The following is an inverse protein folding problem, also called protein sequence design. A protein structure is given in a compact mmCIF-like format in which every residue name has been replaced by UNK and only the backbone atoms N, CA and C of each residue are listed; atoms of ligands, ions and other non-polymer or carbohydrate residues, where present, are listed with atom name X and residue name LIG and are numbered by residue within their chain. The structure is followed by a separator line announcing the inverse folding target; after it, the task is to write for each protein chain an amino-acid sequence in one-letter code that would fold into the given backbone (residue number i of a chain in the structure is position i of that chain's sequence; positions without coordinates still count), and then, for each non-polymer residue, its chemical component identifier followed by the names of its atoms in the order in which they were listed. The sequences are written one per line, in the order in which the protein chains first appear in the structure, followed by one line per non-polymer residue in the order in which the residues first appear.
data_IF_899790018426
#
_entry.id   IF_899790018426
#
_cell.length_a   1.000
_cell.length_b   1.000
_cell.length_c   1.000
_cell.angle_alpha   90.00
_cell.angle_beta   90.00
_cell.angle_gamma   90.00
#
_symmetry.space_group_name_H-M   'P 1'
#
loop_
_entity.id
_entity.type
_entity.pdbx_description
1 polymer ?
#
# COMPACT_ATOMS: atom_id res chain seq x y z
N UNK A 1 -6.19 26.29 -5.60
CA UNK A 1 -7.08 24.65 -5.60
C UNK A 1 -6.13 24.07 -5.06
N UNK A 2 -6.10 24.18 -3.56
CA UNK A 2 -4.81 22.96 -3.19
C UNK A 2 -6.48 22.24 -2.25
N UNK A 3 -6.95 21.06 -2.29
CA UNK A 3 -8.08 21.02 -1.56
C UNK A 3 -8.73 19.35 -2.00
N UNK A 4 -8.07 18.62 -2.54
CA UNK A 4 -8.50 16.97 -2.50
C UNK A 4 -7.65 16.00 -2.24
N UNK A 5 -6.13 15.75 -2.53
CA UNK A 5 -5.75 14.94 -2.11
C UNK A 5 -4.85 15.28 -0.88
N UNK A 6 -5.14 16.19 -0.32
CA UNK A 6 -4.32 16.19 0.83
C UNK A 6 -5.92 15.94 2.38
N UNK A 7 -6.53 15.64 2.45
CA UNK A 7 -7.57 15.39 3.44
C UNK A 7 -8.42 13.90 3.22
N UNK A 8 -7.64 12.68 1.65
CA UNK A 8 -8.07 11.75 1.83
C UNK A 8 -7.13 10.65 2.33
N UNK A 9 -7.73 9.57 2.82
CA UNK A 9 -6.91 8.38 2.54
C UNK A 9 -6.68 7.23 1.03
N UNK A 10 -6.01 7.63 0.56
CA UNK A 10 -5.50 6.99 -0.81
C UNK A 10 -4.71 5.47 -0.32
N UNK A 11 -5.99 3.92 -1.03
CA UNK A 11 -5.85 2.63 -1.05
C UNK A 11 -4.90 2.65 -2.29
N UNK A 12 -3.89 1.87 -2.24
CA UNK A 12 -3.09 1.07 -3.47
C UNK A 12 -3.26 -0.28 -3.64
N UNK A 13 -4.08 -0.99 -4.15
CA UNK A 13 -4.21 -2.23 -4.35
C UNK A 13 -3.30 -3.29 -5.49
N UNK A 14 -3.31 -4.26 -5.10
CA UNK A 14 -2.63 -5.34 -6.40
C UNK A 14 -3.74 -6.11 -6.46
N UNK A 15 -4.00 -6.50 -7.46
CA UNK A 15 -5.50 -7.33 -8.00
C UNK A 15 -4.92 -8.73 -8.84
N UNK A 16 -4.96 -9.76 -8.77
CA UNK A 16 -5.04 -10.64 -9.48
C UNK A 16 -6.18 -11.38 -10.23
N UNK A 17 -6.02 -11.69 -11.91
CA UNK A 17 -7.11 -11.22 -12.84
C UNK A 17 -6.60 -12.84 -13.11
N UNK A 18 -8.02 -13.70 -13.24
CA UNK A 18 -7.32 -15.10 -14.43
C UNK A 18 -8.90 -14.95 -14.97
N UNK A 19 -9.15 -15.69 -16.00
CA UNK A 19 -10.74 -16.33 -16.55
C UNK A 19 -11.35 -16.96 -15.64
N UNK A 20 -10.87 -17.46 -14.65
CA UNK A 20 -11.68 -17.88 -13.64
C UNK A 20 -12.23 -16.97 -12.45
N UNK A 21 -11.59 -15.42 -12.48
CA UNK A 21 -12.48 -14.58 -11.81
C UNK A 21 -11.25 -13.57 -11.26
N UNK A 22 -11.36 -12.77 -10.29
CA UNK A 22 -10.37 -11.64 -9.93
C UNK A 22 -10.37 -11.42 -8.44
N UNK A 23 -9.08 -11.17 -7.81
CA UNK A 23 -9.21 -10.85 -6.09
C UNK A 23 -8.32 -9.83 -5.88
N UNK A 24 -8.20 -9.49 -4.17
CA UNK A 24 -7.21 -8.55 -4.27
C UNK A 24 -6.34 -9.18 -3.34
N UNK A 25 -5.13 -9.07 -3.59
CA UNK A 25 -4.26 -10.08 -3.04
C UNK A 25 -3.14 -9.03 -2.23
N UNK A 26 -2.84 -7.84 -2.20
CA UNK A 26 -2.28 -7.19 -1.68
C UNK A 26 -2.87 -5.18 -1.57
N UNK A 27 -2.78 -4.89 -0.38
CA UNK A 27 -3.45 -3.42 -0.09
C UNK A 27 -2.21 -2.76 0.65
N UNK A 28 -2.06 -1.14 0.29
CA UNK A 28 -1.25 -0.66 0.81
C UNK A 28 -1.74 0.74 1.41
N UNK A 29 -1.57 1.53 2.23
CA UNK A 29 -2.04 2.75 2.48
C UNK A 29 -0.83 3.94 1.64
N UNK A 30 -1.10 4.65 0.19
CA UNK A 30 -1.06 6.01 0.18
C UNK A 30 -0.92 7.19 1.32
N UNK A 31 0.40 7.40 1.52
CA UNK A 31 0.75 8.68 2.48
C UNK A 31 1.54 9.68 1.35
N UNK A 32 0.96 10.84 1.40
CA UNK A 32 1.75 12.12 0.65
C UNK A 32 2.72 12.45 1.56
N UNK A 33 3.88 13.10 1.10
CA UNK A 33 5.43 13.00 1.68
C UNK A 33 4.93 13.87 3.25
N UNK A 34 4.17 15.51 2.84
CA UNK A 34 3.98 16.38 4.23
C UNK A 34 3.02 15.63 5.20
N UNK A 35 2.12 14.71 4.89
CA UNK A 35 1.59 14.01 6.09
C UNK A 35 2.51 12.52 6.38
N UNK A 36 3.32 12.10 5.57
CA UNK A 36 4.46 11.11 6.00
C UNK A 36 5.91 11.75 7.15
N UNK A 37 5.70 13.63 6.95
CA UNK A 37 6.62 13.83 8.03
C UNK A 37 5.77 14.71 9.52
N UNK A 38 4.58 14.96 9.38
CA UNK A 38 3.68 15.55 10.10
C UNK A 38 3.24 14.48 11.01
N UNK A 39 3.91 14.13 12.41
CA UNK A 39 3.50 13.45 13.04
C UNK A 39 2.43 13.10 14.12
N UNK A 40 2.01 14.70 14.88
CA UNK A 40 0.62 15.36 15.15
C UNK A 40 -0.88 14.73 14.53
N UNK A 41 -0.76 14.97 12.75
CA UNK A 41 -1.45 14.82 11.77
C UNK A 41 -1.74 13.42 11.87
N UNK A 42 -0.57 12.49 11.61
CA UNK A 42 -0.54 10.67 11.66
C UNK A 42 -1.49 10.65 12.75
N UNK A 43 -0.98 10.84 14.16
CA UNK A 43 -1.68 10.82 15.16
C UNK A 43 -2.99 10.59 15.10
N UNK A 44 -3.67 11.78 14.93
CA UNK A 44 -4.95 12.15 15.18
C UNK A 44 -6.08 11.31 13.90
N UNK A 45 -4.77 11.29 12.22
CA UNK A 45 -5.55 9.91 11.46
C UNK A 45 -5.70 8.34 12.10
N UNK A 46 -4.92 8.35 13.18
CA UNK A 46 -4.43 6.87 13.65
C UNK A 46 -3.52 5.85 12.11
N UNK A 47 -2.49 6.61 11.59
CA UNK A 47 -1.95 6.03 10.98
C UNK A 47 -0.68 5.18 11.37
N UNK A 48 -0.41 3.88 11.39
CA UNK A 48 0.38 3.12 11.90
C UNK A 48 2.00 3.32 11.63
N UNK A 49 2.52 3.83 13.08
CA UNK A 49 3.94 3.74 12.82
C UNK A 49 4.94 3.27 11.82
N UNK A 50 4.89 2.37 11.06
CA UNK A 50 5.28 1.83 10.18
C UNK A 50 5.54 2.42 8.38
N UNK A 51 4.24 2.79 8.55
CA UNK A 51 4.07 3.49 6.95
C UNK A 51 5.04 4.79 7.23
N UNK A 52 5.58 4.57 5.85
CA UNK A 52 6.34 6.00 5.63
C UNK A 52 6.01 6.28 4.27
N UNK A 53 6.38 7.40 3.73
CA UNK A 53 5.93 8.08 2.69
C UNK A 53 6.51 6.87 1.60
N UNK A 54 6.27 6.54 0.50
CA UNK A 54 6.25 6.13 -0.52
C UNK A 54 5.57 6.28 -2.05
N UNK A 55 6.41 6.26 -3.04
CA UNK A 55 5.23 6.70 -4.23
C UNK A 55 4.33 5.77 -4.48
N UNK A 56 3.06 5.48 -5.26
CA UNK A 56 2.19 4.90 -5.54
C UNK A 56 3.05 3.64 -6.71
N UNK A 57 4.01 3.70 -7.44
CA UNK A 57 4.82 2.87 -8.03
C UNK A 57 5.67 2.24 -7.08
N UNK A 58 6.38 2.52 -5.93
CA UNK A 58 7.30 2.28 -5.25
C UNK A 58 6.14 0.95 -4.53
N UNK A 59 5.26 1.52 -4.17
CA UNK A 59 4.42 0.45 -3.58
C UNK A 59 3.85 -0.29 -3.89
N UNK A 60 3.39 -0.38 -5.65
CA UNK A 60 3.22 -1.49 -6.41
C UNK A 60 4.29 -2.61 -6.98
N UNK A 61 5.82 -2.07 -6.99
CA UNK A 61 7.12 -2.94 -6.62
C UNK A 61 7.14 -3.30 -5.49
N UNK A 62 6.93 -2.84 -4.06
CA UNK A 62 6.81 -3.62 -3.41
C UNK A 62 5.78 -4.52 -2.75
N UNK A 63 4.31 -4.56 -3.65
CA UNK A 63 3.29 -5.74 -3.59
C UNK A 63 4.05 -6.60 -3.86
N UNK A 64 4.10 -6.51 -5.86
CA UNK A 64 4.54 -7.29 -6.21
C UNK A 64 5.77 -8.22 -5.74
N UNK A 65 6.82 -7.74 -5.33
CA UNK A 65 7.85 -8.23 -4.87
C UNK A 65 6.94 -9.30 -3.34
N UNK A 66 6.24 -8.93 -2.47
CA UNK A 66 5.99 -9.45 -1.45
C UNK A 66 5.25 -10.99 -1.80
N UNK A 67 4.36 -10.71 -3.01
CA UNK A 67 3.49 -11.17 -3.80
C UNK A 67 4.40 -12.92 -4.30
N UNK A 68 5.79 -12.37 -4.66
CA UNK A 68 6.27 -13.37 -5.30
C UNK A 68 7.18 -14.11 -3.86
N UNK A 69 7.23 -13.07 -2.94
CA UNK A 69 8.45 -13.96 -1.74
C UNK A 69 7.67 -14.91 -1.38
N UNK A 70 6.05 -14.67 -0.95
CA UNK A 70 4.76 -15.32 -0.12
C UNK A 70 4.64 -16.49 -0.90
N UNK A 71 4.49 -16.56 -2.54
CA UNK A 71 4.25 -17.76 -3.31
C UNK A 71 5.58 -18.21 -3.55
N UNK A 72 6.71 -17.87 -3.68
CA UNK A 72 7.88 -19.18 -3.40
C UNK A 72 7.58 -19.29 -2.09
N UNK A 73 7.45 -19.16 -0.79
CA UNK A 73 7.69 -19.67 0.68
C UNK A 73 6.69 -20.91 0.65
N UNK A 74 5.70 -20.63 0.28
CA UNK A 74 4.33 -21.78 0.07
C UNK A 74 4.92 -23.01 -0.75
N UNK A 75 5.56 -22.73 -1.31
CA UNK A 75 5.85 -23.30 -2.53
C UNK A 75 7.31 -24.80 -1.89
N UNK A 76 8.24 -23.74 -1.33
CA UNK A 76 9.52 -24.40 -0.42
C UNK A 76 8.60 -25.31 0.94
N UNK A 77 7.37 -24.92 1.20
CA UNK A 77 7.19 -25.65 2.49
C UNK A 77 6.09 -26.81 1.78
N UNK A 78 5.84 -27.21 0.65
CA UNK A 78 5.95 -28.58 0.62
C UNK A 78 6.72 -29.14 -0.44
#
# INVERSE_FOLDING_TARGET
MSGRLENCQVGVFLAYVSPQGHSLIDRRLYLPQSWASDLDKRGKAGVPKPIQFATKPQLAKQMLQSAFEDFLKQILKS
#
